data_IF_632500662592
#
_entry.id   IF_632500662592
#
_cell.length_a   1.000
_cell.length_b   1.000
_cell.length_c   1.000
_cell.angle_alpha   90.00
_cell.angle_beta   90.00
_cell.angle_gamma   90.00
#
_symmetry.space_group_name_H-M   'P 1'
#
loop_
_entity.id
_entity.type
_entity.pdbx_description
1 polymer ?
#
# COMPACT_ATOMS: atom_id res chain seq x y z
N UNK A 1 -23.85 -1.21 -14.76
CA UNK A 1 -23.85 -2.38 -14.05
C UNK A 1 -23.87 -3.76 -14.76
N UNK A 2 -22.55 -4.56 -14.80
CA UNK A 2 -22.77 -6.19 -15.43
C UNK A 2 -24.11 -6.69 -14.14
N UNK A 3 -24.47 -7.74 -15.01
CA UNK A 3 -25.11 -8.78 -13.76
C UNK A 3 -24.93 -9.32 -12.77
N UNK A 4 -23.71 -9.66 -12.84
CA UNK A 4 -23.03 -10.83 -11.71
C UNK A 4 -21.41 -9.78 -11.47
N UNK A 5 -20.99 -10.18 -10.87
CA UNK A 5 -19.31 -9.94 -10.16
C UNK A 5 -19.07 -10.41 -10.74
N UNK A 6 -18.78 -11.60 -12.01
CA UNK A 6 -18.01 -12.10 -13.00
C UNK A 6 -17.94 -11.67 -14.07
N UNK A 7 -18.70 -11.08 -14.50
CA UNK A 7 -18.73 -10.02 -15.30
C UNK A 7 -18.52 -9.27 -15.24
N UNK A 8 -18.72 -8.35 -13.86
CA UNK A 8 -18.06 -7.36 -13.68
C UNK A 8 -16.29 -6.93 -13.74
N UNK A 9 -15.82 -8.67 -12.86
CA UNK A 9 -14.57 -8.60 -13.03
C UNK A 9 -13.93 -8.70 -14.23
N UNK A 10 -14.14 -9.35 -15.29
CA UNK A 10 -13.97 -9.49 -16.52
C UNK A 10 -13.81 -8.05 -17.18
N UNK A 11 -15.03 -7.41 -16.79
CA UNK A 11 -14.92 -6.06 -17.67
C UNK A 11 -13.83 -4.86 -16.86
N UNK A 12 -13.59 -4.96 -15.56
CA UNK A 12 -12.92 -4.65 -14.65
C UNK A 12 -11.35 -5.20 -15.28
N UNK A 13 -11.08 -6.31 -15.52
CA UNK A 13 -9.52 -6.74 -16.17
C UNK A 13 -9.43 -6.24 -17.66
N UNK A 14 -10.64 -5.81 -18.27
CA UNK A 14 -10.08 -5.29 -19.69
C UNK A 14 -9.94 -4.00 -19.72
N UNK A 15 -10.68 -2.98 -19.03
CA UNK A 15 -10.39 -1.61 -18.58
C UNK A 15 -9.00 -1.09 -17.80
N UNK A 16 -9.04 -1.81 -16.82
CA UNK A 16 -8.42 -2.02 -16.09
C UNK A 16 -7.18 -3.13 -15.40
N UNK A 17 -5.58 -3.52 -16.80
CA UNK A 17 -5.59 -4.48 -16.48
C UNK A 17 -4.85 -4.63 -15.39
N UNK A 18 -4.42 -3.51 -14.43
CA UNK A 18 -3.24 -3.48 -12.98
C UNK A 18 -3.94 -2.51 -12.50
N UNK A 19 -4.50 -3.36 -11.68
CA UNK A 19 -5.43 -2.36 -10.45
C UNK A 19 -4.93 -2.95 -9.45
N UNK A 20 -4.70 -1.66 -8.32
CA UNK A 20 -3.61 -1.70 -6.85
C UNK A 20 -4.64 -1.19 -5.52
N UNK A 21 -5.78 -2.29 -4.99
CA UNK A 21 -6.40 -1.59 -3.70
C UNK A 21 -5.16 -1.06 -2.86
N UNK A 22 -4.50 -0.10 -2.73
CA UNK A 22 -3.68 0.39 -1.17
C UNK A 22 -4.21 -0.35 -0.11
N UNK A 23 -5.73 -0.41 0.02
CA UNK A 23 -6.29 -0.87 1.37
C UNK A 23 -6.21 -2.27 1.17
N UNK A 24 -6.36 -3.07 0.40
CA UNK A 24 -5.82 -4.57 0.53
C UNK A 24 -4.21 -4.68 1.26
N UNK A 25 -3.24 -4.01 0.41
CA UNK A 25 -1.79 -4.18 0.36
C UNK A 25 -1.38 -3.52 2.18
N UNK A 26 -2.00 -2.66 2.54
CA UNK A 26 -1.51 -2.45 4.37
C UNK A 26 -2.52 -3.43 5.02
N UNK A 27 -3.65 -4.22 4.66
CA UNK A 27 -4.34 -5.46 4.93
C UNK A 27 -2.90 -6.67 5.17
N UNK A 28 -3.02 -7.27 4.34
CA UNK A 28 -2.01 -8.19 4.04
C UNK A 28 -0.74 -8.23 5.15
N UNK A 29 -0.32 -6.88 5.37
CA UNK A 29 1.02 -6.63 5.71
C UNK A 29 0.81 -6.23 7.29
N UNK A 30 -0.06 -6.52 7.59
CA UNK A 30 -0.53 -5.66 8.53
C UNK A 30 -0.34 -4.50 9.19
N UNK A 31 -0.09 -3.52 8.46
CA UNK A 31 0.75 -2.46 8.27
C UNK A 31 -0.18 -1.53 9.34
N UNK A 32 -1.45 -1.35 9.37
CA UNK A 32 -2.02 -0.61 10.48
C UNK A 32 -3.57 -0.62 9.82
N UNK A 33 -4.56 -0.77 11.06
CA UNK A 33 -5.59 -0.71 10.40
C UNK A 33 -5.99 0.90 10.70
N UNK A 34 -6.71 1.18 9.55
CA UNK A 34 -7.22 2.53 9.64
C UNK A 34 -8.05 2.80 8.19
N UNK A 35 -7.98 4.02 7.60
CA UNK A 35 -8.66 5.16 6.66
C UNK A 35 -7.51 5.49 5.86
N UNK A 36 -7.94 5.97 4.38
CA UNK A 36 -6.66 6.83 3.71
C UNK A 36 -5.91 7.81 4.38
N UNK A 37 -6.52 8.46 5.55
CA UNK A 37 -5.76 10.07 5.74
C UNK A 37 -5.11 9.32 7.11
N UNK A 38 -5.56 8.20 7.84
CA UNK A 38 -4.56 7.74 9.04
C UNK A 38 -3.53 6.95 8.97
N UNK A 39 -3.37 6.41 7.04
CA UNK A 39 -2.03 5.85 6.36
C UNK A 39 -1.23 6.94 6.12
N UNK A 40 -1.60 8.03 5.73
CA UNK A 40 -1.04 9.06 5.23
C UNK A 40 -0.17 9.86 6.38
N UNK A 41 -0.98 9.96 7.27
CA UNK A 41 -0.27 10.63 8.46
C UNK A 41 0.60 9.47 9.01
N UNK A 42 0.54 8.71 9.13
CA UNK A 42 1.38 7.56 10.04
C UNK A 42 2.77 7.75 8.83
N UNK A 43 2.25 7.82 7.16
CA UNK A 43 3.94 7.94 6.74
C UNK A 43 4.15 9.10 6.32
N UNK A 44 3.72 9.75 6.99
CA UNK A 44 4.03 11.68 6.94
C UNK A 44 3.83 11.98 5.62
N UNK A 45 2.98 11.68 4.83
CA UNK A 45 2.88 12.02 3.67
C UNK A 45 1.85 13.13 4.10
N UNK A 46 1.92 14.79 3.38
CA UNK A 46 0.95 15.80 3.67
C UNK A 46 0.08 15.62 2.70
N UNK A 47 -1.82 16.21 3.29
CA UNK A 47 -2.61 16.15 2.27
C UNK A 47 -2.58 17.57 1.82
N UNK A 48 -2.68 17.75 0.24
CA UNK A 48 -2.92 19.05 -0.99
C UNK A 48 -4.30 18.99 -0.75
N UNK A 49 -5.06 20.16 -0.39
CA UNK A 49 -6.58 20.59 -0.72
C UNK A 49 -7.10 19.79 0.22
N UNK A 50 -8.72 19.76 -0.03
CA UNK A 50 -9.76 19.75 0.74
C UNK A 50 -9.80 17.70 1.06
N UNK A 51 -10.15 17.28 2.70
CA UNK A 51 -10.31 15.81 2.90
C UNK A 51 -11.86 15.85 1.93
N UNK A 52 -12.05 14.55 1.03
CA UNK A 52 -13.74 14.40 1.22
C UNK A 52 -13.43 14.65 -0.26
N UNK A 53 -12.74 15.36 -0.95
CA UNK A 53 -12.48 15.52 -2.82
C UNK A 53 -11.92 14.55 -3.12
N UNK A 54 -12.38 14.19 -4.04
CA UNK A 54 -12.39 13.36 -4.75
C UNK A 54 -10.50 13.54 -5.97
N UNK A 55 -10.33 14.44 -6.21
CA UNK A 55 -9.08 15.10 -6.54
C UNK A 55 -7.70 14.98 -5.33
N UNK A 56 -7.97 15.35 -4.17
CA UNK A 56 -7.12 15.71 -3.15
C UNK A 56 -6.72 13.87 -2.27
N UNK A 57 -7.97 13.50 -2.87
CA UNK A 57 -8.32 11.97 -2.05
C UNK A 57 -7.63 11.04 -3.25
N UNK A 58 -7.12 11.71 -4.38
CA UNK A 58 -6.59 10.77 -5.72
C UNK A 58 -5.40 10.85 -5.53
N UNK A 59 -5.40 12.54 -5.02
CA UNK A 59 -3.12 12.29 -5.09
C UNK A 59 -2.82 11.83 -3.87
N UNK A 60 -3.31 11.87 -2.71
CA UNK A 60 -3.10 11.56 -1.49
C UNK A 60 -3.06 10.22 -1.51
N UNK A 61 -3.62 9.65 -2.32
CA UNK A 61 -3.76 7.94 -2.41
C UNK A 61 -2.36 7.71 -3.15
N UNK A 62 -2.02 8.42 -4.39
CA UNK A 62 -1.04 8.28 -5.30
C UNK A 62 0.46 8.16 -4.70
N UNK A 63 0.55 9.66 -3.60
CA UNK A 63 1.54 9.62 -3.21
C UNK A 63 2.20 8.95 -1.55
N UNK A 64 0.62 8.32 -0.96
CA UNK A 64 1.00 7.55 -0.15
C UNK A 64 1.14 6.05 -0.50
N UNK A 65 0.79 5.55 -1.52
CA UNK A 65 0.99 3.65 -2.49
C UNK A 65 2.84 4.31 -2.03
N UNK A 66 3.24 5.48 -3.02
CA UNK A 66 4.84 5.19 -3.51
C UNK A 66 5.64 5.24 -2.13
N UNK A 67 5.11 6.42 -0.94
CA UNK A 67 6.11 6.18 0.13
C UNK A 67 5.81 4.91 0.70
N UNK A 68 4.56 4.22 0.76
CA UNK A 68 4.24 2.80 1.27
C UNK A 68 5.32 1.64 0.23
N UNK A 69 5.80 1.73 -0.46
CA UNK A 69 6.69 1.20 -1.01
C UNK A 69 7.95 1.06 -1.03
N UNK A 70 8.52 2.60 -0.48
CA UNK A 70 9.53 3.31 0.11
C UNK A 70 9.73 2.35 1.12
N UNK A 71 8.90 2.50 2.13
CA UNK A 71 9.15 2.05 3.50
C UNK A 71 9.13 0.42 3.43
N UNK A 72 8.14 -0.21 3.03
CA UNK A 72 8.38 -1.66 2.48
C UNK A 72 9.62 -2.21 1.81
N UNK A 73 10.33 -1.91 1.40
CA UNK A 73 11.36 -1.98 0.63
C UNK A 73 12.85 -2.30 1.34
N UNK A 74 12.44 -0.66 1.84
CA UNK A 74 13.54 -0.22 3.16
C UNK A 74 13.51 -1.49 4.57
N UNK A 75 12.55 -1.62 4.59
CA UNK A 75 12.36 -2.56 5.88
C UNK A 75 12.49 -4.40 5.00
N UNK A 76 12.27 -4.54 3.99
CA UNK A 76 12.29 -5.89 3.42
C UNK A 76 13.91 -6.36 3.35
N UNK A 77 15.02 -5.24 2.80
CA UNK A 77 16.29 -4.73 2.72
C UNK A 77 16.71 -5.16 4.29
N UNK A 78 16.36 -4.97 5.26
CA UNK A 78 16.86 -4.85 6.80
C UNK A 78 16.42 -6.03 7.62
N UNK A 79 15.23 -6.50 7.22
CA UNK A 79 14.86 -8.02 7.69
C UNK A 79 15.74 -9.05 6.83
N UNK A 80 16.12 -8.87 5.81
CA UNK A 80 17.40 -9.77 4.61
C UNK A 80 18.66 -9.30 5.52
N UNK A 81 18.90 -8.54 6.10
CA UNK A 81 20.11 -8.04 6.36
C UNK A 81 20.04 -8.42 8.25
N UNK A 82 19.31 -8.46 8.57
CA UNK A 82 18.99 -9.29 9.60
C UNK A 82 19.32 -10.98 9.33
N UNK A 83 18.37 -11.27 9.03
CA UNK A 83 18.55 -13.35 9.10
C UNK A 83 19.65 -13.16 8.43
N UNK A 84 20.04 -12.49 7.63
CA UNK A 84 21.90 -13.11 7.24
C UNK A 84 22.87 -12.66 8.28
N UNK A 85 23.24 -11.75 9.32
CA UNK A 85 23.87 -11.58 10.17
C UNK A 85 22.93 -12.72 11.36
N UNK A 86 22.38 -12.41 11.46
CA UNK A 86 22.19 -13.77 12.23
C UNK A 86 22.44 -15.04 12.11
N UNK A 87 22.58 -15.69 11.28
CA UNK A 87 23.00 -17.04 10.60
C UNK A 87 24.70 -16.84 10.83
N UNK A 88 25.34 -15.84 10.54
CA UNK A 88 26.75 -15.27 11.00
C UNK A 88 27.13 -15.41 12.59
N UNK A 89 26.37 -15.52 13.20
CA UNK A 89 26.73 -15.07 14.64
C UNK A 89 26.40 -16.55 15.37
N UNK A 90 26.85 -17.39 15.42
CA UNK A 90 27.30 -18.52 16.23
C UNK A 90 28.45 -18.53 17.07
N UNK A 91 28.10 -17.93 18.23
CA UNK A 91 29.57 -18.00 19.08
C UNK A 91 29.37 -19.39 19.68
N UNK A 92 30.04 -19.91 19.31
CA UNK A 92 30.19 -21.62 20.28
C UNK A 92 30.43 -21.25 21.47
#
# INVERSE_FOLDING_TARGET
MPENFVEFQKMLAIFFPRIIDLKAMMNEHKFLKGGLQELADALHVPRIGLQHQAGSDAMLTGETFFRFLEVWFCIGQSYLLRNTLMESWNPT
#
